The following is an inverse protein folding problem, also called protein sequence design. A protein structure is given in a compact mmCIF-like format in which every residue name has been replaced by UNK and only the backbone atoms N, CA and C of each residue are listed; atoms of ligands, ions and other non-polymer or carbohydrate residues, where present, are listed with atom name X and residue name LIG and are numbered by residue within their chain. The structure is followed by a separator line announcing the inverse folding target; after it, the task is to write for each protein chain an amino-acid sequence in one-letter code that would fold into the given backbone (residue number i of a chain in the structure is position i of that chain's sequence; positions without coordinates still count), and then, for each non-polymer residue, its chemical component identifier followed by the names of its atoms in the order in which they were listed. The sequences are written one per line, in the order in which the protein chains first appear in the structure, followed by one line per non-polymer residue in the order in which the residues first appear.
data_IF_110021094913
#
_entry.id   IF_110021094913
#
_cell.length_a   1.000
_cell.length_b   1.000
_cell.length_c   1.000
_cell.angle_alpha   90.00
_cell.angle_beta   90.00
_cell.angle_gamma   90.00
#
_symmetry.space_group_name_H-M   'P 1'
#
loop_
_entity.id
_entity.type
_entity.pdbx_description
1 polymer ?
#
# COMPACT_ATOMS: atom_id res chain seq x y z
N UNK A 1 36.80 -20.00 49.90
CA UNK A 1 35.53 -20.43 49.57
C UNK A 1 34.33 -19.56 48.77
N UNK A 2 34.47 -19.89 47.91
CA UNK A 2 33.78 -19.19 46.91
C UNK A 2 32.08 -19.78 46.32
N UNK A 3 31.44 -19.04 46.67
CA UNK A 3 30.16 -19.65 46.57
C UNK A 3 29.35 -19.25 45.29
N UNK A 4 28.76 -20.49 44.91
CA UNK A 4 28.24 -20.32 43.84
C UNK A 4 26.99 -19.87 43.08
N UNK A 5 27.40 -18.94 42.41
CA UNK A 5 25.95 -18.31 41.80
C UNK A 5 24.73 -19.07 41.12
N UNK A 6 24.43 -19.67 41.29
CA UNK A 6 23.43 -20.97 40.45
C UNK A 6 21.82 -20.73 40.91
N UNK A 7 21.97 -19.77 42.03
CA UNK A 7 20.01 -19.59 41.94
C UNK A 7 19.48 -18.02 41.20
N UNK A 8 19.84 -17.64 40.16
CA UNK A 8 19.33 -16.28 40.19
C UNK A 8 18.67 -16.86 38.49
N UNK A 9 18.61 -17.36 38.16
CA UNK A 9 17.70 -17.79 36.18
C UNK A 9 16.20 -18.26 36.73
N UNK A 10 15.60 -18.76 37.92
CA UNK A 10 14.38 -18.75 37.87
C UNK A 10 12.62 -17.75 38.61
N UNK A 11 13.37 -16.78 38.26
CA UNK A 11 12.29 -15.41 38.68
C UNK A 11 11.93 -14.54 37.47
N UNK A 12 12.25 -14.79 36.98
CA UNK A 12 11.55 -13.98 35.38
C UNK A 12 10.95 -14.54 34.26
N UNK A 13 10.01 -15.33 35.01
CA UNK A 13 9.13 -16.35 33.82
C UNK A 13 7.65 -16.03 34.56
N UNK A 14 7.51 -15.79 35.32
CA UNK A 14 5.82 -15.65 36.12
C UNK A 14 4.96 -14.29 35.65
N UNK A 15 5.48 -13.41 35.04
CA UNK A 15 4.77 -11.87 34.73
C UNK A 15 4.31 -12.01 33.54
N UNK A 16 4.39 -12.73 32.38
CA UNK A 16 4.00 -12.93 30.63
C UNK A 16 2.89 -13.87 30.16
N UNK A 17 2.50 -14.59 31.93
CA UNK A 17 1.51 -15.56 31.34
C UNK A 17 -0.13 -14.81 31.72
N UNK A 18 -0.21 -13.41 32.11
CA UNK A 18 -1.81 -12.94 32.68
C UNK A 18 -1.84 -12.11 31.44
N UNK A 19 -1.43 -11.97 30.53
CA UNK A 19 -1.73 -11.17 29.36
C UNK A 19 -2.53 -11.96 28.09
N UNK A 20 -2.61 -13.21 27.89
CA UNK A 20 -2.88 -14.09 26.93
C UNK A 20 -4.06 -15.10 27.30
N UNK A 21 -4.96 -15.24 27.61
CA UNK A 21 -5.84 -16.11 27.87
C UNK A 21 -6.38 -16.68 25.78
N UNK A 22 -5.20 -17.80 25.97
CA UNK A 22 -5.28 -18.24 24.53
C UNK A 22 -6.45 -19.20 24.68
N UNK A 23 -7.67 -18.84 23.77
CA UNK A 23 -8.81 -19.45 24.08
C UNK A 23 -8.61 -20.76 23.46
N UNK A 24 -9.11 -22.22 23.94
CA UNK A 24 -8.81 -23.31 23.51
C UNK A 24 -9.90 -23.49 22.08
N UNK A 25 -9.05 -23.93 20.59
CA UNK A 25 -10.02 -24.06 19.55
C UNK A 25 -11.37 -24.77 19.53
N UNK A 26 -12.15 -24.34 19.66
CA UNK A 26 -13.73 -24.76 19.47
C UNK A 26 -13.88 -25.02 18.43
N UNK A 27 -14.15 -26.32 17.80
CA UNK A 27 -14.26 -27.04 16.87
C UNK A 27 -15.74 -26.18 16.41
N UNK A 28 -15.56 -25.36 15.09
CA UNK A 28 -16.64 -24.55 14.45
C UNK A 28 -17.97 -25.41 14.68
N UNK A 29 -18.76 -25.08 15.39
CA UNK A 29 -20.42 -25.52 15.34
C UNK A 29 -21.16 -24.63 14.38
N UNK A 30 -21.40 -25.19 13.23
CA UNK A 30 -22.85 -24.24 12.18
C UNK A 30 -23.19 -24.40 13.11
N UNK A 31 -24.12 -22.86 13.50
CA UNK A 31 -24.78 -21.55 13.72
C UNK A 31 -24.98 -21.48 12.65
N UNK A 32 -26.30 -21.54 11.89
CA UNK A 32 -27.17 -21.43 11.09
C UNK A 32 -27.36 -19.70 11.50
N UNK A 33 -27.53 -18.73 11.23
CA UNK A 33 -27.82 -17.30 11.70
C UNK A 33 -28.91 -17.48 10.75
N UNK A 34 -30.16 -17.60 11.00
CA UNK A 34 -31.38 -16.97 10.24
C UNK A 34 -31.39 -15.30 10.11
N UNK A 35 -31.24 -15.13 8.89
CA UNK A 35 -31.09 -13.93 8.78
C UNK A 35 -32.57 -13.86 7.75
N UNK A 36 -33.83 -13.18 8.45
CA UNK A 36 -35.54 -12.99 7.84
C UNK A 36 -35.23 -12.33 6.14
N UNK A 37 -35.42 -13.48 5.37
CA UNK A 37 -35.70 -13.53 3.99
C UNK A 37 -36.85 -12.02 3.75
N UNK A 38 -35.90 -10.99 2.83
CA UNK A 38 -36.72 -9.79 2.46
C UNK A 38 -37.26 -10.93 1.17
N UNK A 39 -38.94 -10.83 1.31
CA UNK A 39 -39.40 -11.14 0.07
C UNK A 39 -40.04 -10.19 -0.59
N UNK A 40 -40.05 -9.72 -2.01
CA UNK A 40 -40.05 -9.02 -2.52
C UNK A 40 -41.56 -9.40 -2.70
N UNK A 41 -42.35 -8.23 -2.64
CA UNK A 41 -43.84 -8.09 -2.57
C UNK A 41 -44.12 -8.23 -4.44
N UNK A 42 -44.14 -9.45 -4.94
CA UNK A 42 -44.68 -9.35 -6.15
C UNK A 42 -46.01 -9.28 -6.48
N UNK A 43 -46.61 -8.55 -7.07
CA UNK A 43 -47.73 -8.13 -7.75
C UNK A 43 -48.31 -9.52 -8.44
N UNK A 44 -49.21 -10.31 -8.03
CA UNK A 44 -49.72 -11.34 -8.81
C UNK A 44 -50.23 -10.70 -10.21
N UNK A 45 -50.26 -11.29 -11.01
CA UNK A 45 -50.82 -11.77 -12.56
C UNK A 45 -50.86 -12.87 -12.87
N UNK A 46 -51.98 -13.74 -13.27
CA UNK A 46 -52.02 -15.37 -13.11
C UNK A 46 -52.64 -15.96 -14.78
N UNK A 47 -51.35 -16.26 -15.21
CA UNK A 47 -51.67 -17.54 -16.09
C UNK A 47 -50.69 -18.21 -16.23
N UNK A 48 -50.76 -19.69 -16.86
CA UNK A 48 -50.01 -20.79 -16.47
C UNK A 48 -48.96 -21.48 -17.38
N UNK A 49 -48.42 -22.21 -17.17
CA UNK A 49 -47.61 -23.00 -17.78
C UNK A 49 -46.08 -23.06 -17.75
N UNK A 50 -45.21 -24.12 -17.36
CA UNK A 50 -44.17 -24.80 -17.30
C UNK A 50 -43.16 -23.78 -16.62
N UNK A 51 -42.94 -24.53 -15.56
CA UNK A 51 -41.95 -24.84 -14.65
C UNK A 51 -40.56 -25.76 -14.97
N UNK A 52 -39.92 -24.56 -15.34
CA UNK A 52 -38.19 -24.85 -15.74
C UNK A 52 -37.35 -24.41 -14.19
N UNK A 53 -37.22 -25.62 -13.84
CA UNK A 53 -36.73 -25.75 -12.50
C UNK A 53 -35.46 -25.25 -12.57
N UNK A 54 -35.04 -23.84 -12.40
CA UNK A 54 -33.44 -23.58 -12.69
C UNK A 54 -32.74 -23.63 -11.56
N UNK A 55 -32.41 -24.92 -10.81
CA UNK A 55 -31.12 -25.01 -10.05
C UNK A 55 -30.11 -24.63 -10.10
N UNK A 56 -30.20 -22.92 -9.60
CA UNK A 56 -28.93 -22.00 -9.18
C UNK A 56 -28.47 -22.54 -8.28
N UNK A 57 -27.52 -23.66 -8.53
CA UNK A 57 -26.45 -24.29 -7.70
C UNK A 57 -25.23 -23.00 -8.01
N UNK A 58 -25.93 -22.04 -6.70
CA UNK A 58 -24.47 -21.17 -6.70
C UNK A 58 -23.70 -21.80 -5.77
N UNK A 59 -22.92 -22.94 -6.55
CA UNK A 59 -21.40 -23.10 -6.01
C UNK A 59 -20.43 -21.76 -5.64
N UNK A 60 -20.44 -21.69 -4.59
CA UNK A 60 -19.25 -20.88 -4.01
C UNK A 60 -18.13 -21.33 -4.07
N UNK A 61 -17.18 -21.07 -5.79
CA UNK A 61 -15.99 -21.55 -5.43
C UNK A 61 -14.92 -20.75 -4.79
N UNK A 62 -15.34 -21.18 -3.60
CA UNK A 62 -14.21 -20.13 -2.50
C UNK A 62 -12.81 -20.60 -3.45
N UNK A 63 -12.07 -20.22 -4.41
CA UNK A 63 -10.67 -19.80 -4.79
C UNK A 63 -10.04 -19.31 -3.46
N UNK A 64 -9.63 -20.57 -3.11
CA UNK A 64 -8.14 -20.61 -2.10
C UNK A 64 -7.00 -19.31 -2.61
N UNK A 65 -7.15 -18.63 -1.55
CA UNK A 65 -6.29 -17.30 -1.76
C UNK A 65 -4.38 -18.19 -1.95
N UNK A 66 -4.27 -17.93 -2.92
CA UNK A 66 -2.43 -18.26 -3.54
C UNK A 66 -1.73 -17.71 -2.36
N UNK A 67 -1.81 -17.91 -0.93
CA UNK A 67 -0.73 -17.65 -0.39
C UNK A 67 0.37 -18.88 -0.07
N UNK A 68 1.51 -18.13 0.47
CA UNK A 68 2.72 -19.11 0.44
C UNK A 68 2.40 -20.09 1.45
N UNK A 69 2.01 -21.32 1.61
CA UNK A 69 2.51 -21.69 2.86
C UNK A 69 3.52 -21.46 3.70
N UNK A 70 3.44 -21.16 5.13
CA UNK A 70 5.09 -21.18 6.16
C UNK A 70 4.88 -22.35 6.37
N UNK A 71 6.24 -23.07 6.10
CA UNK A 71 6.75 -24.27 6.05
C UNK A 71 7.79 -24.47 7.45
N UNK A 72 8.40 -23.19 7.68
CA UNK A 72 9.44 -23.37 8.77
C UNK A 72 9.17 -22.48 10.10
N UNK A 73 7.85 -21.79 9.90
CA UNK A 73 7.23 -21.51 11.01
C UNK A 73 7.89 -19.68 11.15
N UNK A 74 8.75 -19.48 12.55
CA UNK A 74 9.41 -18.53 13.04
C UNK A 74 10.53 -17.93 12.71
N UNK A 75 11.36 -19.83 11.91
CA UNK A 75 12.60 -19.49 10.89
C UNK A 75 12.79 -18.93 10.10
N UNK A 76 11.80 -18.91 9.35
CA UNK A 76 11.23 -18.03 7.92
C UNK A 76 11.38 -16.29 8.11
N UNK A 77 11.67 -16.10 9.56
CA UNK A 77 12.44 -14.36 9.61
C UNK A 77 13.54 -14.36 10.01
N UNK A 78 14.44 -15.65 9.45
CA UNK A 78 15.78 -15.00 9.97
C UNK A 78 16.80 -15.84 8.08
N UNK A 79 17.66 -15.69 8.34
CA UNK A 79 18.98 -16.27 6.91
C UNK A 79 19.11 -17.93 7.63
N UNK A 80 19.59 -18.33 6.12
CA UNK A 80 19.66 -19.82 6.18
C UNK A 80 20.85 -19.40 7.18
N UNK A 81 21.05 -20.27 8.49
CA UNK A 81 22.41 -21.11 9.66
C UNK A 81 23.63 -20.89 8.81
N UNK A 82 24.12 -20.73 7.62
CA UNK A 82 25.25 -20.98 6.64
C UNK A 82 25.39 -19.33 6.50
N UNK A 83 24.60 -18.23 6.77
CA UNK A 83 25.13 -17.03 6.07
C UNK A 83 24.81 -16.40 7.52
N UNK A 84 25.02 -16.57 8.41
CA UNK A 84 25.35 -16.03 9.70
C UNK A 84 26.18 -15.45 9.80
N UNK A 85 26.80 -14.35 10.28
CA UNK A 85 28.21 -13.61 10.55
C UNK A 85 29.08 -13.28 9.13
N UNK A 86 28.48 -13.50 7.98
CA UNK A 86 29.62 -13.41 6.69
C UNK A 86 28.83 -12.01 6.56
N UNK A 87 29.48 -11.08 6.63
CA UNK A 87 29.81 -9.72 5.70
C UNK A 87 28.91 -9.29 4.33
N UNK A 88 28.86 -10.45 3.41
CA UNK A 88 28.86 -10.12 1.86
C UNK A 88 27.95 -11.65 1.53
N UNK A 89 26.65 -11.16 1.33
CA UNK A 89 25.72 -12.54 1.00
C UNK A 89 25.48 -12.36 -0.16
N UNK A 90 25.90 -13.21 -1.51
CA UNK A 90 25.37 -13.18 -2.56
C UNK A 90 24.04 -13.23 -3.02
N UNK A 91 23.50 -11.99 -3.73
CA UNK A 91 22.11 -11.85 -3.88
C UNK A 91 21.78 -11.51 -5.39
N UNK A 92 21.10 -12.10 -6.06
CA UNK A 92 20.97 -11.81 -7.68
C UNK A 92 20.12 -10.18 -7.93
N UNK A 93 19.66 -10.38 -8.60
CA UNK A 93 19.36 -9.28 -9.48
C UNK A 93 17.33 -8.80 -9.01
N UNK A 94 17.27 -7.47 -8.97
CA UNK A 94 15.91 -7.11 -8.55
C UNK A 94 15.53 -7.38 -9.85
N UNK A 95 13.83 -8.23 -9.74
CA UNK A 95 12.86 -8.08 -10.54
C UNK A 95 12.57 -6.92 -11.83
N UNK A 96 12.22 -6.84 -12.98
CA UNK A 96 12.07 -5.51 -13.74
C UNK A 96 10.71 -5.92 -14.21
N UNK A 97 10.19 -5.15 -14.39
CA UNK A 97 8.87 -4.86 -14.86
C UNK A 97 8.17 -5.46 -15.84
N UNK A 98 9.34 -5.53 -16.65
CA UNK A 98 8.73 -6.50 -18.47
C UNK A 98 9.13 -7.91 -18.21
N UNK A 99 10.06 -8.18 -17.10
CA UNK A 99 9.61 -9.28 -16.77
C UNK A 99 8.57 -9.79 -15.94
N UNK A 100 7.34 -9.11 -15.04
CA UNK A 100 6.73 -9.24 -14.26
C UNK A 100 5.36 -8.74 -15.33
N UNK A 101 5.26 -8.61 -16.34
CA UNK A 101 4.24 -8.01 -16.87
C UNK A 101 3.80 -9.59 -18.33
N UNK A 102 4.87 -10.19 -18.07
CA UNK A 102 4.66 -11.61 -18.81
C UNK A 102 4.13 -12.67 -18.04
N UNK A 103 4.13 -12.15 -16.70
CA UNK A 103 3.12 -13.53 -15.67
C UNK A 103 2.37 -13.39 -15.12
N UNK A 104 1.23 -14.41 -15.02
CA UNK A 104 -0.25 -14.28 -14.83
C UNK A 104 -0.13 -13.88 -13.33
N UNK A 105 -1.97 -13.27 -13.50
CA UNK A 105 -1.82 -12.81 -11.54
C UNK A 105 -1.80 -13.20 -10.53
N UNK A 106 -2.05 -14.61 -10.94
CA UNK A 106 -1.71 -15.59 -9.62
C UNK A 106 -0.23 -15.90 -9.19
N UNK A 107 0.58 -15.62 -10.52
CA UNK A 107 2.34 -15.80 -10.09
C UNK A 107 2.45 -14.70 -9.23
N UNK A 108 1.88 -13.43 -9.80
CA UNK A 108 2.07 -11.95 -9.00
C UNK A 108 2.01 -12.15 -7.46
N UNK A 109 0.60 -12.64 -7.15
CA UNK A 109 0.55 -12.54 -6.32
C UNK A 109 1.16 -13.47 -4.96
N UNK A 110 1.33 -15.19 -5.27
CA UNK A 110 2.68 -15.67 -4.95
C UNK A 110 3.88 -15.42 -4.64
N UNK A 111 4.03 -14.72 -6.18
CA UNK A 111 5.36 -13.57 -5.65
C UNK A 111 5.98 -12.74 -4.70
N UNK A 112 4.91 -11.57 -4.24
CA UNK A 112 4.51 -10.90 -3.91
C UNK A 112 4.90 -11.56 -1.90
N UNK A 113 4.16 -12.57 -1.38
CA UNK A 113 4.49 -13.20 -0.73
C UNK A 113 5.75 -13.98 -0.49
N UNK A 114 6.60 -14.20 -1.70
CA UNK A 114 8.06 -14.66 -1.69
C UNK A 114 9.04 -13.30 -0.92
N UNK A 115 8.49 -12.17 -1.80
CA UNK A 115 9.22 -11.16 -1.62
C UNK A 115 8.99 -10.23 -0.28
N UNK A 116 8.05 -10.66 0.07
CA UNK A 116 7.49 -10.11 1.75
C UNK A 116 8.26 -10.58 2.67
N UNK A 117 8.26 -11.94 2.65
CA UNK A 117 9.20 -12.78 3.86
C UNK A 117 10.43 -12.41 3.37
N UNK A 118 11.13 -12.09 2.57
CA UNK A 118 12.54 -11.79 2.15
C UNK A 118 12.86 -10.77 2.78
N UNK A 119 11.83 -9.55 2.51
CA UNK A 119 12.15 -8.22 3.43
C UNK A 119 11.90 -8.35 5.15
N UNK A 120 10.97 -9.11 5.06
CA UNK A 120 10.15 -9.11 6.75
C UNK A 120 11.93 -9.40 7.40
N UNK A 121 12.13 -10.83 6.81
CA UNK A 121 13.80 -11.30 7.23
C UNK A 121 14.94 -10.33 7.34
N UNK A 122 15.16 -9.26 6.13
CA UNK A 122 15.86 -8.01 6.13
C UNK A 122 15.85 -7.19 6.53
N UNK A 123 14.56 -6.95 7.50
CA UNK A 123 14.15 -5.92 8.19
C UNK A 123 14.50 -6.32 9.84
N UNK A 124 14.32 -7.42 9.96
CA UNK A 124 14.55 -8.20 11.42
C UNK A 124 16.56 -8.21 11.25
N UNK A 125 17.18 -8.74 10.51
CA UNK A 125 18.70 -8.86 10.25
C UNK A 125 18.99 -7.30 10.22
N UNK A 126 18.42 -6.09 10.06
CA UNK A 126 18.70 -4.83 10.01
C UNK A 126 18.51 -4.15 11.46
N UNK A 127 17.28 -4.52 11.74
CA UNK A 127 16.87 -4.12 13.56
C UNK A 127 18.33 -4.87 14.50
N UNK A 128 18.28 -6.14 14.36
CA UNK A 128 19.61 -6.99 14.91
C UNK A 128 21.19 -6.53 14.48
N UNK A 129 21.43 -5.83 13.46
CA UNK A 129 22.61 -5.26 13.36
C UNK A 129 22.98 -4.06 14.43
N UNK A 130 21.60 -3.32 13.72
CA UNK A 130 21.52 -2.29 14.67
C UNK A 130 21.36 -2.38 15.69
N UNK A 131 20.67 -3.17 17.30
CA UNK A 131 20.47 -3.55 18.13
C UNK A 131 22.51 -3.90 18.92
N UNK A 132 22.85 -4.73 17.74
CA UNK A 132 24.45 -5.19 18.31
C UNK A 132 25.50 -4.09 17.76
N UNK A 133 24.83 -2.80 17.50
CA UNK A 133 26.02 -2.15 16.59
C UNK A 133 26.67 -2.21 16.08
N UNK A 134 26.66 -3.44 14.72
CA UNK A 134 27.27 -3.57 14.29
C UNK A 134 26.67 -3.01 12.53
N UNK A 135 27.28 -3.30 11.47
CA UNK A 135 26.87 -2.93 10.22
C UNK A 135 26.24 -4.00 9.39
N UNK A 136 24.46 -3.53 8.76
CA UNK A 136 23.56 -4.92 8.70
C UNK A 136 24.68 -5.59 7.35
N UNK A 137 24.63 -6.79 6.94
CA UNK A 137 25.24 -7.64 6.26
C UNK A 137 24.26 -7.29 4.67
N UNK A 138 24.83 -6.79 3.72
CA UNK A 138 24.67 -6.35 2.80
C UNK A 138 23.30 -5.87 2.47
N UNK A 139 23.21 -4.43 2.94
CA UNK A 139 22.04 -3.99 2.80
C UNK A 139 21.26 -3.34 1.24
N UNK A 140 22.23 -4.03 0.30
CA UNK A 140 21.87 -3.37 -1.20
C UNK A 140 20.49 -4.64 -1.54
N UNK A 141 20.52 -6.16 -0.63
CA UNK A 141 20.05 -7.16 -0.75
C UNK A 141 18.07 -6.43 -0.40
N UNK A 142 17.71 -5.67 0.51
CA UNK A 142 17.00 -4.58 1.07
C UNK A 142 16.22 -3.96 0.22
N UNK A 143 17.05 -3.07 -0.83
CA UNK A 143 16.64 -1.92 -1.67
C UNK A 143 15.91 -2.72 -2.71
N UNK A 144 16.69 -3.70 -3.21
CA UNK A 144 16.45 -4.94 -4.80
C UNK A 144 15.16 -5.33 -4.57
N UNK A 145 14.80 -5.90 -3.48
CA UNK A 145 13.53 -6.12 -2.81
C UNK A 145 12.67 -5.15 -3.07
N UNK A 146 12.94 -4.21 -2.21
CA UNK A 146 11.36 -3.21 -2.23
C UNK A 146 11.63 -2.43 -3.55
N UNK A 147 12.51 -1.96 -4.75
CA UNK A 147 12.80 -2.01 -5.85
C UNK A 147 11.48 -3.25 -6.75
N UNK A 148 12.01 -4.08 -6.26
CA UNK A 148 10.84 -5.56 -7.05
C UNK A 148 9.75 -5.59 -6.47
N UNK A 149 8.91 -5.10 -5.52
CA UNK A 149 8.00 -4.81 -4.95
C UNK A 149 6.78 -3.84 -5.44
N UNK A 150 7.65 -2.84 -5.40
CA UNK A 150 7.20 -1.41 -6.40
C UNK A 150 7.19 -1.71 -7.58
N UNK A 151 8.09 -2.43 -8.34
CA UNK A 151 7.56 -2.52 -9.44
C UNK A 151 6.09 -3.53 -10.03
N UNK A 152 6.18 -4.50 -9.33
CA UNK A 152 5.14 -5.47 -9.10
C UNK A 152 3.65 -5.03 -8.60
N UNK A 153 3.57 -3.76 -7.55
CA UNK A 153 2.49 -3.05 -7.34
C UNK A 153 2.22 -2.20 -8.50
N UNK A 154 2.95 -1.89 -9.26
CA UNK A 154 3.01 -0.63 -10.34
C UNK A 154 2.26 -1.97 -11.67
N UNK A 155 2.58 -2.65 -11.73
CA UNK A 155 2.35 -3.36 -13.21
C UNK A 155 0.97 -4.37 -12.90
N UNK A 156 0.82 -4.55 -11.27
CA UNK A 156 -0.73 -4.65 -10.89
C UNK A 156 -1.95 -3.55 -10.89
N UNK A 157 -1.54 -2.36 -10.51
CA UNK A 157 -1.80 -1.02 -10.79
C UNK A 157 -2.07 -1.28 -12.63
N UNK A 158 -1.17 -1.29 -13.50
CA UNK A 158 -1.31 -0.49 -14.86
C UNK A 158 -1.99 -1.46 -15.58
N UNK A 159 -2.37 -2.77 -14.51
CA UNK A 159 -3.61 -4.15 -15.87
C UNK A 159 -4.74 -2.99 -15.27
N UNK A 160 -4.77 -3.29 -14.06
CA UNK A 160 -6.33 -2.60 -12.97
C UNK A 160 -6.38 -1.31 -13.88
N UNK A 161 -5.92 -0.37 -13.93
CA UNK A 161 -5.92 0.53 -14.74
C UNK A 161 -6.66 0.86 -15.71
N UNK A 162 -5.89 0.07 -17.08
CA UNK A 162 -6.37 -0.53 -18.15
C UNK A 162 -7.85 -0.79 -18.03
N UNK A 163 -7.89 -2.38 -17.56
CA UNK A 163 -9.48 -2.87 -17.08
C UNK A 163 -10.65 -1.66 -16.81
N UNK A 164 -10.32 -0.82 -16.23
CA UNK A 164 -11.38 0.08 -15.48
C UNK A 164 -11.42 0.86 -16.84
N UNK A 165 -10.67 1.35 -17.39
CA UNK A 165 -10.55 2.35 -18.72
C UNK A 165 -11.41 1.94 -19.56
N UNK A 166 -11.50 0.20 -20.24
CA UNK A 166 -11.92 -0.53 -20.89
C UNK A 166 -13.37 -0.48 -20.84
N UNK A 167 -13.59 -0.67 -19.06
CA UNK A 167 -15.17 -0.91 -18.91
C UNK A 167 -15.69 0.62 -18.33
N UNK A 168 -15.43 0.96 -17.69
CA UNK A 168 -16.14 2.27 -17.26
C UNK A 168 -15.68 4.07 -17.73
N UNK A 169 -14.36 4.09 -18.53
CA UNK A 169 -14.08 5.03 -18.98
C UNK A 169 -12.98 5.87 -18.30
N UNK A 170 -13.24 5.54 -16.64
CA UNK A 170 -12.55 6.12 -15.60
C UNK A 170 -11.01 5.88 -15.49
N UNK A 171 -10.45 7.37 -15.86
CA UNK A 171 -9.09 6.98 -14.91
C UNK A 171 -9.16 6.81 -13.72
N UNK A 172 -9.44 6.91 -12.52
CA UNK A 172 -8.92 7.31 -11.11
C UNK A 172 -9.93 5.84 -10.85
N UNK A 173 -8.95 4.95 -9.96
CA UNK A 173 -9.70 4.15 -9.15
C UNK A 173 -10.92 4.77 -8.03
N UNK A 174 -9.87 5.57 -7.59
CA UNK A 174 -11.28 5.83 -6.20
C UNK A 174 -11.81 7.90 -6.86
N UNK A 175 -12.91 8.19 -6.83
CA UNK A 175 -13.92 9.13 -7.20
C UNK A 175 -13.86 10.26 -6.27
N UNK A 176 -13.50 11.13 -7.00
CA UNK A 176 -13.15 12.53 -6.55
C UNK A 176 -12.87 14.00 -7.15
N UNK A 177 -13.23 15.42 -6.69
CA UNK A 177 -13.62 16.51 -7.51
C UNK A 177 -12.58 17.62 -7.24
N UNK A 178 -12.55 18.39 -7.83
CA UNK A 178 -11.67 19.53 -7.72
C UNK A 178 -12.75 20.37 -6.69
N UNK A 179 -11.93 21.10 -6.14
CA UNK A 179 -12.80 21.91 -4.92
C UNK A 179 -12.09 23.09 -4.31
N UNK A 180 -12.66 24.44 -4.02
CA UNK A 180 -11.78 25.15 -3.06
C UNK A 180 -11.79 24.62 -1.86
N UNK A 181 -10.49 25.18 -1.01
CA UNK A 181 -10.57 25.46 0.27
C UNK A 181 -11.55 26.62 1.10
N UNK A 182 -10.82 27.00 2.34
CA UNK A 182 -11.85 28.26 2.55
C UNK A 182 -10.65 29.36 2.10
N UNK A 183 -9.35 29.39 1.84
CA UNK A 183 -8.37 29.72 1.74
C UNK A 183 -8.02 29.72 0.29
N UNK A 184 -9.00 29.53 -0.84
CA UNK A 184 -8.94 29.90 -2.38
C UNK A 184 -8.14 29.07 -3.02
N UNK A 185 -7.70 28.01 -2.24
CA UNK A 185 -6.60 26.77 -3.04
C UNK A 185 -7.78 26.04 -3.87
N UNK A 186 -7.34 25.76 -4.96
CA UNK A 186 -7.97 24.36 -5.81
C UNK A 186 -6.85 23.19 -5.09
N UNK A 187 -7.83 21.87 -4.94
CA UNK A 187 -7.26 20.50 -4.83
C UNK A 187 -8.38 19.37 -4.96
N UNK A 188 -7.83 18.64 -5.18
CA UNK A 188 -8.53 17.06 -5.35
C UNK A 188 -9.05 16.95 -3.75
N UNK A 189 -10.63 16.82 -3.76
CA UNK A 189 -11.04 16.20 -3.08
C UNK A 189 -11.28 15.22 -3.13
N UNK A 190 -10.64 14.08 -2.53
CA UNK A 190 -10.86 12.28 -2.62
C UNK A 190 -12.13 12.34 -1.78
N UNK A 191 -13.00 11.32 -2.42
CA UNK A 191 -13.87 11.10 -1.38
C UNK A 191 -14.30 9.96 -0.69
N UNK A 192 -14.78 9.79 0.20
CA UNK A 192 -15.07 8.83 1.20
C UNK A 192 -16.20 7.93 1.41
N UNK A 193 -16.20 6.52 1.50
CA UNK A 193 -17.44 6.28 1.38
C UNK A 193 -18.30 6.33 2.87
N UNK A 194 -19.49 6.89 2.55
CA UNK A 194 -20.36 6.63 4.28
C UNK A 194 -21.49 5.90 3.88
N UNK A 195 -22.58 5.81 4.61
CA UNK A 195 -23.78 4.90 4.44
C UNK A 195 -24.88 5.69 4.41
N UNK A 196 -24.69 7.28 4.76
CA UNK A 196 -25.57 8.01 4.18
C UNK A 196 -25.81 9.23 3.32
N UNK A 197 -26.83 8.89 2.92
CA UNK A 197 -26.48 10.85 1.88
C UNK A 197 -25.77 11.89 2.85
N UNK A 198 -25.03 12.80 1.76
CA UNK A 198 -24.19 13.66 2.46
C UNK A 198 -25.04 15.04 3.28
N UNK A 199 -26.10 15.22 2.94
CA UNK A 199 -26.88 16.14 2.99
C UNK A 199 -27.71 15.52 4.66
N UNK A 200 -27.53 14.67 4.81
CA UNK A 200 -28.05 13.92 6.38
C UNK A 200 -26.81 13.91 7.02
N UNK A 201 -25.51 13.58 6.73
CA UNK A 201 -24.41 13.95 7.18
C UNK A 201 -24.02 14.79 8.15
N UNK A 202 -24.27 15.38 8.97
CA UNK A 202 -23.77 16.31 9.57
C UNK A 202 -22.24 16.69 10.18
N UNK A 203 -21.73 15.71 9.96
CA UNK A 203 -19.91 16.03 9.92
C UNK A 203 -19.87 15.89 8.60
N UNK A 204 -20.34 16.11 7.31
CA UNK A 204 -20.11 16.58 6.18
C UNK A 204 -20.71 17.62 6.16
N UNK A 205 -21.65 17.94 6.58
CA UNK A 205 -22.08 19.51 6.36
C UNK A 205 -21.25 20.86 7.30
N UNK A 206 -20.60 20.55 8.14
CA UNK A 206 -19.82 21.15 8.28
C UNK A 206 -18.08 21.57 7.93
N UNK A 207 -18.25 21.02 6.71
CA UNK A 207 -17.26 21.36 5.83
C UNK A 207 -17.19 22.16 5.25
N UNK A 208 -16.49 23.12 4.64
CA UNK A 208 -16.41 24.37 3.94
C UNK A 208 -16.34 24.31 2.48
N UNK A 209 -16.45 24.39 1.30
CA UNK A 209 -16.55 24.00 0.47
C UNK A 209 -16.45 25.40 -0.76
N UNK A 210 -16.28 26.66 0.13
CA UNK A 210 -15.91 27.73 -0.57
C UNK A 210 -14.97 28.84 -0.09
N UNK A 211 -14.83 29.52 -0.83
CA UNK A 211 -13.71 30.72 -0.25
C UNK A 211 -14.57 32.10 -0.01
N UNK A 212 -14.15 32.66 0.96
CA UNK A 212 -14.63 33.40 1.49
C UNK A 212 -14.78 34.90 0.66
N UNK A 213 -15.15 36.01 0.76
CA UNK A 213 -14.84 37.13 0.10
C UNK A 213 -13.57 37.85 0.55
N UNK A 214 -13.53 38.22 1.75
CA UNK A 214 -12.44 38.40 2.53
C UNK A 214 -10.56 37.93 2.08
N UNK A 215 -10.77 36.80 2.01
CA UNK A 215 -9.69 36.12 1.28
C UNK A 215 -9.19 36.15 -0.26
N UNK A 216 -9.90 37.05 -0.62
CA UNK A 216 -9.27 37.72 -2.05
C UNK A 216 -8.38 38.06 -2.42
N UNK A 217 -7.89 39.57 -1.54
CA UNK A 217 -6.80 39.97 -1.69
C UNK A 217 -5.91 39.25 -1.08
N UNK A 218 -5.62 38.23 -0.24
CA UNK A 218 -4.76 37.02 0.04
C UNK A 218 -4.17 35.98 -0.99
N UNK A 219 -5.06 35.70 -1.86
CA UNK A 219 -5.03 34.92 -3.07
C UNK A 219 -4.16 36.16 -4.02
N UNK A 220 -4.20 37.30 -4.40
CA UNK A 220 -3.34 37.89 -5.31
C UNK A 220 -2.14 38.29 -4.78
N UNK A 221 -2.32 38.22 -3.32
CA UNK A 221 -0.41 38.21 -2.96
C UNK A 221 0.46 37.33 -3.05
N UNK A 222 -0.42 35.60 -3.01
CA UNK A 222 -0.05 35.23 -3.07
C UNK A 222 0.51 34.64 -4.52
N UNK A 223 -0.39 35.01 -5.87
CA UNK A 223 0.05 34.95 -6.79
C UNK A 223 1.21 36.05 -7.32
N UNK A 224 1.30 36.96 -6.58
CA UNK A 224 2.18 38.01 -7.18
C UNK A 224 3.53 37.52 -6.22
N UNK A 225 3.61 36.84 -4.95
CA UNK A 225 4.95 36.50 -4.82
C UNK A 225 5.67 35.03 -6.00
N UNK A 226 4.59 33.97 -6.11
CA UNK A 226 4.73 33.48 -7.13
C UNK A 226 5.41 33.49 -8.34
N UNK A 227 5.02 34.63 -8.64
CA UNK A 227 5.62 35.09 -10.30
C UNK A 227 7.19 35.62 -10.01
N UNK A 228 6.90 36.54 -8.91
CA UNK A 228 8.15 37.28 -8.48
C UNK A 228 9.50 36.12 -8.03
N UNK A 229 8.85 34.80 -7.44
CA UNK A 229 9.93 33.87 -7.14
C UNK A 229 10.17 32.70 -8.80
N UNK A 230 9.30 33.00 -9.14
CA UNK A 230 9.54 32.08 -10.98
C UNK A 230 10.26 33.57 -12.02
N UNK A 231 10.02 34.77 -11.50
CA UNK A 231 11.06 35.92 -12.63
C UNK A 231 12.51 35.82 -11.84
N UNK A 232 12.48 35.91 -10.80
CA UNK A 232 14.22 35.47 -10.00
C UNK A 232 14.40 34.37 -10.43
N UNK A 233 14.26 33.22 -10.48
CA UNK A 233 14.26 31.46 -10.47
C UNK A 233 15.27 31.40 -12.10
N UNK A 234 14.07 32.23 -12.97
CA UNK A 234 14.72 32.12 -14.25
C UNK A 234 15.57 33.14 -14.99
N UNK A 235 15.58 34.34 -14.21
CA UNK A 235 16.77 35.16 -14.00
C UNK A 235 18.47 34.82 -13.69
N UNK A 236 18.44 33.79 -12.94
CA UNK A 236 19.49 33.15 -12.14
C UNK A 236 19.35 32.25 -13.32
N UNK A 237 18.22 31.41 -13.94
CA UNK A 237 18.86 30.04 -14.91
C UNK A 237 19.43 30.95 -15.95
N UNK A 238 18.81 31.94 -16.74
CA UNK A 238 20.00 32.87 -17.91
C UNK A 238 21.16 32.79 -17.17
N UNK A 239 21.17 33.87 -16.20
CA UNK A 239 22.23 34.25 -15.83
C UNK A 239 23.56 32.96 -15.55
N UNK A 240 23.17 31.70 -15.10
CA UNK A 240 24.13 30.07 -14.95
C UNK A 240 24.35 29.74 -15.94
N UNK A 241 23.12 29.80 -17.18
CA UNK A 241 23.68 29.61 -18.74
C UNK A 241 24.98 30.53 -19.24
N UNK A 242 24.57 31.73 -19.16
CA UNK A 242 25.45 32.65 -19.81
C UNK A 242 27.06 32.37 -18.90
N UNK A 243 26.97 32.30 -17.96
CA UNK A 243 28.41 31.85 -17.14
C UNK A 243 28.92 30.33 -17.76
N UNK A 244 27.91 29.49 -17.93
CA UNK A 244 28.18 28.38 -18.38
C UNK A 244 28.99 28.49 -19.54
N UNK A 245 28.19 28.96 -21.15
CA UNK A 245 28.64 29.29 -22.51
C UNK A 245 30.09 30.17 -22.37
N UNK A 246 30.50 30.54 -21.21
CA UNK A 246 31.84 31.64 -21.57
C UNK A 246 32.70 30.76 -20.49
N UNK A 247 32.07 29.67 -19.68
CA UNK A 247 33.29 28.81 -19.40
C UNK A 247 33.48 27.49 -20.15
N UNK A 248 32.23 27.25 -21.21
CA UNK A 248 32.30 26.17 -21.97
C UNK A 248 31.96 26.85 -23.46
N UNK A 249 32.88 27.10 -23.87
CA UNK A 249 32.72 27.59 -25.48
C UNK A 249 32.53 26.50 -26.21
N UNK A 250 33.15 25.47 -26.14
CA UNK A 250 32.55 23.96 -27.01
C UNK A 250 30.99 24.00 -26.85
N UNK A 251 29.87 24.35 -26.34
CA UNK A 251 29.01 24.20 -25.79
C UNK A 251 27.87 25.22 -26.41
N UNK A 252 28.35 25.88 -26.70
CA UNK A 252 27.86 27.63 -27.68
C UNK A 252 28.00 27.10 -29.31
N UNK A 253 29.10 26.05 -29.61
CA UNK A 253 29.25 25.94 -30.88
C UNK A 253 28.59 24.42 -31.98
N UNK A 254 27.54 24.34 -30.42
CA UNK A 254 26.85 22.54 -30.79
C UNK A 254 25.20 22.97 -30.99
N UNK A 255 24.90 24.23 -30.32
CA UNK A 255 23.63 24.74 -30.58
C UNK A 255 23.01 25.34 -31.60
#
# INVERSE_FOLDING_TARGET
MAATSVGRVLTLCRQFQNAFRISKTLPCQHTAVALPTFRPFTHRLPSPGLSLRFNLDCAVQCRALHTTISKRGLDEFFDIPENWGEATVKSGAPWTAKQLRTKSNEDLHKLWYVLLKERNMLLTIEQESRRQCLSMPSPERLKKVERSMKRLDTVVKEREDALRLLQTGQERARPGAWRKDVFGRVYWYRFREHPIPWYMNRRYKRKRFYTPGFVTPYIRLRLEKYLRARSRKQKTESENQAVLREKFPQVKAKS
#
